data_IF_170048903432
#
_entry.id   IF_170048903432
#
_cell.length_a   1.000
_cell.length_b   1.000
_cell.length_c   1.000
_cell.angle_alpha   90.00
_cell.angle_beta   90.00
_cell.angle_gamma   90.00
#
_symmetry.space_group_name_H-M   'P 1'
#
loop_
_entity.id
_entity.type
_entity.pdbx_description
1 polymer ?
#
# COMPACT_ATOMS: atom_id res chain seq x y z
N UNK A 1 -6.92 -16.27 -7.70
CA UNK A 1 -5.71 -15.06 -8.27
C UNK A 1 -5.31 -14.71 -6.54
N UNK A 2 -3.94 -14.70 -6.45
CA UNK A 2 -3.08 -14.47 -5.83
C UNK A 2 -2.60 -13.26 -4.83
N UNK A 3 -3.17 -12.62 -3.55
CA UNK A 3 -2.70 -11.34 -3.28
C UNK A 3 -1.35 -11.20 -3.12
N UNK A 4 -1.14 -9.68 -3.39
CA UNK A 4 0.51 -9.26 -3.79
C UNK A 4 0.43 -7.84 -2.97
N UNK A 5 1.69 -8.03 -2.36
CA UNK A 5 1.51 -6.75 -0.92
C UNK A 5 1.55 -5.07 -1.75
N UNK A 6 0.69 -4.59 -1.33
CA UNK A 6 0.81 -2.93 -2.27
C UNK A 6 0.65 -1.98 -0.86
N UNK A 7 1.01 -0.75 -1.62
CA UNK A 7 1.33 0.90 -0.85
C UNK A 7 0.13 1.47 -1.38
N UNK A 8 -0.98 1.89 -0.42
CA UNK A 8 -2.00 2.68 -0.38
C UNK A 8 -1.50 3.98 0.22
N UNK A 9 -1.58 5.22 -0.78
CA UNK A 9 -1.65 7.25 -0.01
C UNK A 9 -2.83 7.35 -0.33
N UNK A 10 -2.72 7.87 0.66
CA UNK A 10 -4.00 8.75 1.43
C UNK A 10 -3.67 10.27 0.62
N UNK A 11 -5.41 10.46 0.29
CA UNK A 11 -5.30 12.05 0.03
C UNK A 11 -5.26 13.08 1.14
N UNK A 12 -5.00 12.74 2.38
CA UNK A 12 -5.66 13.58 3.66
C UNK A 12 -7.19 14.18 3.91
N UNK A 13 -8.21 13.90 2.48
CA UNK A 13 -9.36 14.60 2.72
C UNK A 13 -10.13 13.74 3.97
N UNK A 14 -9.61 12.46 4.30
CA UNK A 14 -10.22 11.68 5.04
C UNK A 14 -9.77 10.76 6.10
N UNK A 15 -9.53 11.22 7.74
CA UNK A 15 -9.00 10.17 8.19
C UNK A 15 -8.49 9.01 8.15
N UNK A 16 -7.21 8.62 8.40
CA UNK A 16 -6.87 7.22 7.65
C UNK A 16 -7.16 6.04 8.36
N UNK A 17 -8.01 6.24 9.51
CA UNK A 17 -8.77 5.25 9.95
C UNK A 17 -9.69 4.82 9.33
N UNK A 18 -10.47 5.80 8.46
CA UNK A 18 -11.83 5.41 7.92
C UNK A 18 -11.60 5.26 7.00
N UNK A 19 -10.35 5.70 6.22
CA UNK A 19 -9.98 5.16 4.73
C UNK A 19 -9.40 3.07 4.84
N UNK A 20 -9.09 3.08 5.87
CA UNK A 20 -8.52 1.83 6.35
C UNK A 20 -9.52 0.87 6.44
N UNK A 21 -10.53 1.31 7.14
CA UNK A 21 -11.80 0.70 7.55
C UNK A 21 -12.37 -0.09 5.61
N UNK A 22 -12.51 1.17 5.07
CA UNK A 22 -13.47 1.07 4.04
C UNK A 22 -12.64 0.25 2.75
N UNK A 23 -11.42 0.06 3.02
CA UNK A 23 -10.26 -0.63 2.21
C UNK A 23 -10.50 -2.23 2.63
N UNK A 24 -10.81 -2.24 3.65
CA UNK A 24 -10.90 -3.82 4.52
C UNK A 24 -12.13 -4.17 4.32
N UNK A 25 -13.53 -3.12 4.29
CA UNK A 25 -14.51 -3.98 3.40
C UNK A 25 -14.76 -4.00 1.86
N UNK A 26 -14.18 -3.38 0.98
CA UNK A 26 -13.71 -3.79 -0.10
C UNK A 26 -12.50 -5.17 -0.48
N UNK A 27 -11.97 -5.83 0.61
CA UNK A 27 -11.43 -6.53 -0.01
C UNK A 27 -9.87 -6.66 0.41
N UNK A 28 -9.23 -5.53 1.08
CA UNK A 28 -7.92 -5.36 1.03
C UNK A 28 -7.53 -5.61 2.56
N UNK A 29 -6.31 -6.69 2.55
CA UNK A 29 -5.78 -6.63 3.54
C UNK A 29 -5.37 -6.44 4.27
N UNK A 30 -5.64 -5.00 5.46
CA UNK A 30 -5.21 -4.15 5.59
C UNK A 30 -3.48 -4.56 6.88
N UNK A 31 -2.16 -4.59 6.53
CA UNK A 31 -1.43 -4.59 7.59
C UNK A 31 -0.98 -3.62 8.65
N UNK A 32 -0.85 -2.16 8.37
CA UNK A 32 -0.54 -1.65 8.58
C UNK A 32 -0.92 -0.10 8.28
N UNK A 33 -1.35 1.05 9.43
CA UNK A 33 -1.46 2.05 8.91
C UNK A 33 -1.09 3.07 9.75
N UNK A 34 -0.06 3.85 8.63
CA UNK A 34 0.56 4.98 8.90
C UNK A 34 0.26 6.22 8.96
N UNK A 35 -0.40 6.58 9.37
CA UNK A 35 -1.46 7.64 9.69
C UNK A 35 -0.49 9.10 9.70
N UNK A 36 0.98 9.19 10.42
CA UNK A 36 1.87 9.95 9.99
C UNK A 36 2.04 10.49 8.49
N UNK A 37 2.18 9.63 8.42
CA UNK A 37 2.91 9.47 6.89
C UNK A 37 1.62 9.52 5.85
N UNK A 38 0.60 9.73 5.92
CA UNK A 38 -1.05 9.15 4.93
C UNK A 38 -0.73 8.02 4.31
N UNK A 39 -0.39 6.80 4.51
CA UNK A 39 -0.16 5.48 4.32
C UNK A 39 -0.75 4.49 4.83
N UNK A 40 -1.13 3.53 3.67
CA UNK A 40 -1.87 2.28 4.41
C UNK A 40 -1.15 1.02 3.45
N UNK A 41 -0.35 0.29 4.34
CA UNK A 41 0.27 -1.13 3.38
C UNK A 41 -0.81 -2.43 3.73
N UNK A 42 -0.46 -2.89 2.93
CA UNK A 42 -1.15 -4.49 2.61
C UNK A 42 -1.46 -4.99 2.15
N UNK A 43 -2.21 -6.23 1.21
CA UNK A 43 -2.19 -6.76 0.57
C UNK A 43 -3.78 -7.34 -0.54
N UNK A 44 -3.78 -7.25 -1.50
CA UNK A 44 -5.19 -7.50 -2.24
C UNK A 44 -5.01 -7.96 -3.61
N UNK A 45 -6.31 -8.51 -4.13
CA UNK A 45 -5.83 -9.12 -5.85
C UNK A 45 -5.67 -8.18 -7.03
N UNK A 46 -5.14 -7.78 -7.51
CA UNK A 46 -5.33 -6.81 -8.64
C UNK A 46 -6.30 -6.43 -8.99
N UNK A 47 -7.51 -7.37 -9.26
CA UNK A 47 -9.06 -6.49 -9.81
C UNK A 47 -9.39 -5.81 -8.47
N UNK A 48 -9.35 -6.23 -7.59
CA UNK A 48 -9.69 -5.44 -5.96
C UNK A 48 -8.98 -4.32 -5.83
N UNK A 49 -7.56 -3.95 -6.29
CA UNK A 49 -7.08 -2.70 -6.32
C UNK A 49 -7.72 -1.58 -7.29
N UNK A 50 -8.37 -2.51 -8.57
CA UNK A 50 -8.90 -1.48 -9.35
C UNK A 50 -9.83 -0.77 -8.93
N UNK A 51 -10.46 -1.49 -7.91
CA UNK A 51 -11.90 -1.23 -7.13
C UNK A 51 -11.76 0.08 -5.98
N UNK A 52 -10.42 -0.21 -5.03
CA UNK A 52 -10.05 0.17 -4.19
C UNK A 52 -9.45 1.46 -4.94
N UNK A 53 -9.18 2.35 -5.68
CA UNK A 53 -8.51 3.60 -6.37
C UNK A 53 -9.59 4.19 -7.02
N UNK A 54 -10.70 3.75 -6.37
CA UNK A 54 -12.19 4.68 -6.82
C UNK A 54 -12.39 5.04 -5.08
N UNK A 55 -12.02 4.78 -3.94
CA UNK A 55 -12.46 5.03 -2.89
C UNK A 55 -12.16 6.36 -2.58
N UNK A 56 -13.21 7.34 -1.95
CA UNK A 56 -12.81 8.27 -1.51
C UNK A 56 -11.55 8.42 -0.48
N UNK A 57 -10.69 9.41 -0.45
CA UNK A 57 -9.41 9.18 0.26
C UNK A 57 -8.25 8.15 0.07
N UNK A 58 -8.50 7.71 -1.42
CA UNK A 58 -7.00 7.02 -2.12
C UNK A 58 -6.61 8.01 -2.99
N UNK A 59 -5.05 8.47 -2.77
CA UNK A 59 -4.68 9.22 -4.21
C UNK A 59 -4.02 8.01 -4.50
N UNK A 60 -3.15 7.05 -4.18
CA UNK A 60 -2.47 6.38 -5.23
C UNK A 60 -2.89 5.01 -4.63
N UNK A 61 -2.43 3.89 -5.24
CA UNK A 61 -1.99 2.59 -5.11
C UNK A 61 -0.84 2.16 -5.44
N UNK A 62 0.46 1.57 -5.10
CA UNK A 62 1.53 1.25 -5.31
C UNK A 62 1.59 -0.29 -4.82
N UNK A 63 1.74 -1.27 -6.04
CA UNK A 63 2.58 -2.11 -5.60
C UNK A 63 3.99 -2.42 -4.21
N UNK A 64 3.84 -3.30 -3.42
CA UNK A 64 4.90 -3.09 -2.41
C UNK A 64 6.21 -4.13 -3.00
N UNK A 65 6.75 -3.44 -3.42
CA UNK A 65 8.29 -3.87 -4.14
C UNK A 65 9.11 -4.32 -3.19
N UNK A 66 9.54 -5.84 -3.22
CA UNK A 66 11.19 -5.84 -2.40
C UNK A 66 12.33 -5.24 -2.98
N UNK A 67 12.62 -4.38 -1.82
CA UNK A 67 13.80 -4.00 -2.31
C UNK A 67 15.14 -4.83 -1.69
N UNK A 68 16.10 -5.39 -3.00
CA UNK A 68 17.17 -6.26 -2.90
C UNK A 68 18.61 -5.47 -2.53
N UNK A 69 18.78 -5.32 -1.41
CA UNK A 69 20.21 -5.13 -0.87
C UNK A 69 21.66 -6.03 -1.54
N UNK A 70 21.97 -5.15 -1.62
CA UNK A 70 23.34 -6.20 -2.22
C UNK A 70 24.27 -6.45 -0.71
N UNK A 71 24.66 -7.32 -1.14
CA UNK A 71 26.30 -7.75 0.40
C UNK A 71 26.73 -6.91 -0.10
N UNK A 72 27.00 -6.11 1.24
CA UNK A 72 28.48 -5.07 1.47
C UNK A 72 29.51 -4.92 0.85
N UNK A 73 30.19 -6.61 0.87
CA UNK A 73 31.10 -7.00 0.22
C UNK A 73 31.43 -6.90 -1.15
N UNK A 74 31.08 -6.22 -1.80
CA UNK A 74 30.91 -5.83 -2.76
C UNK A 74 31.93 -4.01 -2.72
N UNK A 75 33.02 -4.08 -2.68
CA UNK A 75 33.70 -2.49 -2.49
C UNK A 75 33.34 -2.17 -3.83
N UNK A 76 33.73 -0.45 -3.46
CA UNK A 76 33.13 0.66 -4.73
C UNK A 76 33.84 -0.04 -5.82
N UNK A 77 32.96 -0.57 -7.32
CA UNK A 77 33.72 -0.63 -8.54
C UNK A 77 33.34 1.09 -8.86
N UNK A 78 34.26 1.86 -8.30
CA UNK A 78 34.56 3.00 -9.08
C UNK A 78 35.64 3.55 -9.39
#
# INVERSE_FOLDING_TARGET
MKKSGWIVTLSGEVAANVVAQKLADEGFDVKDVLDEIGSVTGSATPDAVKRLRKIKGVADIAPDAPIQLDPPDHGPTW
#
